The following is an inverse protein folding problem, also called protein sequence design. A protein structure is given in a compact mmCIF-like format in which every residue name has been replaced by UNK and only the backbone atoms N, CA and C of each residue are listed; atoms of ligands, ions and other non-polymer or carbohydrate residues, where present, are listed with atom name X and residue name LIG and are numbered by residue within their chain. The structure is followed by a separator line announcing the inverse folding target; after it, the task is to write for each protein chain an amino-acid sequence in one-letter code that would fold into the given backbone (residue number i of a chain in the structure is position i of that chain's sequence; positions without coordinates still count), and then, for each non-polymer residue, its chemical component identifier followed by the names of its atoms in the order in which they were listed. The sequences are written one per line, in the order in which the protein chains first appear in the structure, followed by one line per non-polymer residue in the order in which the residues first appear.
data_IF_135032700243
#
_entry.id   IF_135032700243
#
_cell.length_a   1.000
_cell.length_b   1.000
_cell.length_c   1.000
_cell.angle_alpha   90.00
_cell.angle_beta   90.00
_cell.angle_gamma   90.00
#
_symmetry.space_group_name_H-M   'P 1'
#
loop_
_entity.id
_entity.type
_entity.pdbx_description
1 polymer ?
#
# COMPACT_ATOMS: atom_id res chain seq x y z
N UNK A 1 -34.99 52.42 23.72
CA UNK A 1 -34.03 51.69 22.01
C UNK A 1 -32.85 51.53 22.30
N UNK A 2 -32.47 49.95 23.05
CA UNK A 2 -31.27 49.20 23.55
C UNK A 2 -30.92 48.48 22.16
N UNK A 3 -30.29 48.89 20.75
CA UNK A 3 -29.81 47.80 20.08
C UNK A 3 -28.77 46.65 20.74
N UNK A 4 -28.60 45.91 20.58
CA UNK A 4 -28.08 44.27 20.49
C UNK A 4 -27.11 43.99 19.60
N UNK A 5 -25.76 44.54 19.57
CA UNK A 5 -24.78 44.15 18.54
C UNK A 5 -24.71 42.57 18.87
N UNK A 6 -25.06 41.83 18.11
CA UNK A 6 -24.99 40.25 17.81
C UNK A 6 -23.42 40.03 16.97
N UNK A 7 -22.63 39.43 17.81
CA UNK A 7 -20.98 39.68 17.37
C UNK A 7 -20.91 37.76 17.05
N UNK A 8 -21.17 37.56 15.63
CA UNK A 8 -20.79 36.25 15.15
C UNK A 8 -19.68 35.92 15.07
N UNK A 9 -19.61 34.83 16.26
CA UNK A 9 -18.27 33.99 15.99
C UNK A 9 -17.98 33.27 15.16
N UNK A 10 -16.90 33.37 13.78
CA UNK A 10 -16.82 32.40 12.84
C UNK A 10 -16.16 31.23 13.45
N UNK A 11 -16.12 30.04 13.73
CA UNK A 11 -15.36 29.37 14.09
C UNK A 11 -14.81 28.44 12.61
N UNK A 12 -13.46 28.57 12.47
CA UNK A 12 -13.18 27.92 11.54
C UNK A 12 -12.58 26.44 12.03
N UNK A 13 -13.16 25.39 11.51
CA UNK A 13 -13.23 23.99 11.79
C UNK A 13 -11.99 24.04 10.47
N UNK A 14 -10.80 24.29 10.84
CA UNK A 14 -9.07 23.49 9.92
C UNK A 14 -9.89 21.93 9.91
N UNK A 15 -10.35 21.30 8.79
CA UNK A 15 -10.03 19.79 8.61
C UNK A 15 -8.96 19.18 8.09
N UNK A 16 -8.29 19.25 9.10
CA UNK A 16 -7.18 18.10 8.88
C UNK A 16 -7.72 16.85 8.80
N UNK A 17 -7.08 16.85 7.39
CA UNK A 17 -7.33 15.40 6.63
C UNK A 17 -6.18 14.19 6.99
N UNK A 18 -6.78 13.64 7.57
CA UNK A 18 -6.38 12.22 8.23
C UNK A 18 -7.06 11.17 7.01
N UNK A 19 -6.21 10.92 5.81
CA UNK A 19 -6.22 10.37 4.91
C UNK A 19 -6.38 9.16 5.87
N UNK A 20 -7.95 8.18 5.75
CA UNK A 20 -8.18 6.98 6.36
C UNK A 20 -7.80 6.01 5.39
N UNK A 21 -6.45 5.50 5.86
CA UNK A 21 -6.41 4.09 5.00
C UNK A 21 -7.34 3.57 5.51
N UNK A 22 -8.13 2.86 4.26
CA UNK A 22 -9.08 2.00 4.42
C UNK A 22 -8.51 0.74 4.25
N UNK A 23 -8.62 0.53 5.89
CA UNK A 23 -8.13 -1.05 6.04
C UNK A 23 -9.36 -1.84 5.33
N UNK A 24 -9.17 -2.59 4.61
CA UNK A 24 -9.90 -4.39 4.33
C UNK A 24 -10.22 -4.74 5.20
N UNK A 25 -11.76 -5.13 5.37
CA UNK A 25 -12.53 -5.87 6.38
C UNK A 25 -11.61 -7.02 6.27
N UNK A 26 -10.85 -7.67 7.62
CA UNK A 26 -10.07 -9.13 7.79
C UNK A 26 -11.22 -10.28 7.06
N UNK A 27 -10.90 -10.62 5.92
CA UNK A 27 -11.91 -11.80 5.71
C UNK A 27 -11.86 -13.29 6.91
N UNK A 28 -13.03 -13.83 6.33
CA UNK A 28 -12.71 -14.47 7.92
C UNK A 28 -11.99 -15.86 8.15
N UNK A 29 -11.04 -15.70 6.69
CA UNK A 29 -10.49 -16.68 7.24
C UNK A 29 -9.15 -16.50 7.21
N UNK A 30 -8.78 -15.32 7.40
CA UNK A 30 -7.25 -14.46 7.44
C UNK A 30 -7.31 -14.49 9.59
N UNK A 31 -7.65 -14.92 10.44
CA UNK A 31 -7.92 -15.00 11.65
C UNK A 31 -5.92 -15.14 12.00
N UNK A 32 -5.63 -13.80 12.64
CA UNK A 32 -4.11 -13.80 12.94
C UNK A 32 -3.20 -13.34 12.33
N UNK A 33 -4.01 -12.66 10.87
CA UNK A 33 -3.05 -12.01 10.05
C UNK A 33 -3.84 -10.56 10.28
N UNK A 34 -3.09 -9.76 9.77
CA UNK A 34 -3.13 -8.23 8.99
C UNK A 34 -3.49 -8.45 7.49
N UNK A 35 -3.91 -7.38 6.86
CA UNK A 35 -4.36 -7.18 5.18
C UNK A 35 -4.09 -5.81 5.09
N UNK A 36 -2.87 -5.04 4.75
CA UNK A 36 -2.86 -3.75 4.20
C UNK A 36 -2.75 -3.36 2.82
N UNK A 37 -3.83 -2.68 2.39
CA UNK A 37 -3.89 -2.63 1.01
C UNK A 37 -3.63 -0.99 0.50
N UNK A 38 -3.24 -1.19 -1.01
CA UNK A 38 -3.00 0.29 -1.63
C UNK A 38 -2.00 0.98 -1.23
N UNK A 39 -0.82 0.74 -0.65
CA UNK A 39 0.43 1.28 -0.40
C UNK A 39 1.40 1.90 -0.96
N UNK A 40 1.00 2.94 -1.08
CA UNK A 40 1.96 3.81 -2.56
C UNK A 40 3.76 3.67 -2.04
N UNK A 41 4.46 3.12 -3.09
CA UNK A 41 6.11 2.90 -3.05
C UNK A 41 6.67 4.13 -3.74
N UNK A 42 5.84 5.43 -4.58
CA UNK A 42 6.59 6.10 -4.80
C UNK A 42 6.63 7.09 -3.87
N UNK A 43 7.44 7.96 -3.90
CA UNK A 43 7.64 9.36 -3.54
C UNK A 43 6.08 10.00 -3.29
N UNK A 44 5.78 10.84 -1.79
CA UNK A 44 4.69 11.91 -2.14
C UNK A 44 4.81 12.56 -3.03
N UNK A 45 5.68 13.38 -3.36
CA UNK A 45 5.83 14.46 -4.78
C UNK A 45 5.28 13.89 -5.97
N UNK A 46 5.33 12.37 -6.27
CA UNK A 46 5.00 11.86 -7.18
C UNK A 46 4.21 12.56 -8.37
N UNK A 47 3.89 13.18 -9.41
CA UNK A 47 3.93 13.89 -10.32
C UNK A 47 2.94 13.18 -11.29
N UNK A 48 3.70 11.45 -12.10
CA UNK A 48 2.64 10.90 -13.17
C UNK A 48 1.48 10.23 -12.29
N UNK A 49 0.31 10.36 -13.02
CA UNK A 49 -0.96 10.14 -12.11
C UNK A 49 -1.40 8.13 -12.57
N UNK A 50 -0.26 7.62 -13.55
CA UNK A 50 -0.09 6.78 -13.95
C UNK A 50 0.43 6.04 -13.00
N UNK A 51 1.60 6.63 -12.74
CA UNK A 51 2.84 5.83 -11.81
C UNK A 51 2.01 5.77 -10.45
N UNK A 52 1.16 6.78 -9.78
CA UNK A 52 0.73 7.18 -8.84
C UNK A 52 -0.38 5.69 -8.36
N UNK A 53 -1.31 5.46 -9.85
CA UNK A 53 -2.40 4.94 -9.74
C UNK A 53 -1.59 3.28 -9.94
N UNK A 54 -0.54 2.99 -10.21
CA UNK A 54 -0.37 1.46 -10.34
C UNK A 54 0.51 1.57 -9.65
N UNK A 55 1.89 2.17 -9.20
CA UNK A 55 2.98 1.90 -8.21
C UNK A 55 2.24 1.80 -6.59
N UNK A 56 1.83 0.44 -6.39
CA UNK A 56 0.95 0.42 -5.11
C UNK A 56 1.24 -0.96 -4.73
N UNK A 57 0.94 -1.32 -3.44
CA UNK A 57 1.36 -2.73 -3.24
C UNK A 57 0.52 -2.86 -1.93
N UNK A 58 0.13 -4.60 -1.48
CA UNK A 58 -0.23 -5.02 -0.34
C UNK A 58 0.44 -5.56 -0.09
N UNK A 59 0.26 -5.80 1.59
CA UNK A 59 0.79 -6.47 2.04
C UNK A 59 0.27 -7.47 3.40
N UNK A 60 0.08 -8.43 3.53
CA UNK A 60 -0.38 -9.31 4.40
C UNK A 60 0.83 -10.41 5.11
N UNK A 61 0.52 -10.10 6.58
CA UNK A 61 1.31 -10.57 7.10
C UNK A 61 1.04 -11.02 8.64
N UNK A 62 1.96 -12.06 9.43
CA UNK A 62 1.31 -12.42 10.55
C UNK A 62 1.03 -11.27 11.55
N UNK A 63 -0.03 -11.56 12.55
CA UNK A 63 -0.67 -9.94 13.60
C UNK A 63 0.35 -10.48 14.31
N UNK A 64 0.77 -11.15 15.25
CA UNK A 64 1.78 -12.03 16.51
C UNK A 64 2.64 -12.00 16.28
N UNK A 65 3.16 -12.40 15.27
CA UNK A 65 4.40 -13.19 15.11
C UNK A 65 5.68 -11.79 14.49
N UNK A 66 6.78 -12.16 14.88
CA UNK A 66 7.97 -11.37 14.91
C UNK A 66 9.04 -12.05 14.07
N UNK A 67 9.39 -11.61 13.00
CA UNK A 67 11.13 -12.11 12.11
C UNK A 67 10.23 -12.66 11.32
N UNK A 68 9.80 -12.40 11.02
CA UNK A 68 8.54 -14.22 9.50
C UNK A 68 10.33 -13.19 8.65
N UNK A 69 10.00 -14.15 7.35
CA UNK A 69 10.43 -14.04 6.00
C UNK A 69 9.40 -12.98 5.21
N UNK A 70 9.77 -12.38 4.35
CA UNK A 70 9.07 -11.25 3.52
C UNK A 70 8.99 -12.37 1.80
N UNK A 71 8.02 -12.42 0.99
CA UNK A 71 7.65 -13.09 -0.42
C UNK A 71 7.31 -11.71 -1.06
N UNK A 72 7.92 -11.30 -2.04
CA UNK A 72 7.58 -10.40 -2.79
C UNK A 72 6.96 -10.85 -4.19
N UNK A 73 5.83 -10.51 -4.40
CA UNK A 73 5.05 -11.38 -5.88
C UNK A 73 4.31 -10.29 -6.55
N UNK A 74 5.24 -10.25 -7.95
CA UNK A 74 4.67 -9.19 -9.15
C UNK A 74 3.49 -10.41 -10.17
N UNK A 75 3.17 -10.01 -10.06
CA UNK A 75 1.50 -10.29 -10.90
C UNK A 75 2.11 -11.08 -12.05
N UNK A 76 1.45 -11.48 -13.27
CA UNK A 76 1.79 -12.54 -14.53
C UNK A 76 0.54 -11.30 -15.48
N UNK A 77 0.95 -11.40 -16.87
CA UNK A 77 -0.02 -10.95 -17.66
C UNK A 77 0.64 -10.15 -18.83
N UNK A 78 2.32 -10.49 -18.83
CA UNK A 78 2.68 -10.70 -20.06
C UNK A 78 3.27 -9.25 -20.25
N UNK A 79 3.78 -7.75 -18.81
CA UNK A 79 3.72 -6.86 -19.06
C UNK A 79 2.67 -5.66 -19.79
N UNK A 80 1.12 -6.39 -20.01
CA UNK A 80 0.43 -5.85 -20.80
C UNK A 80 -0.89 -5.60 -20.14
N UNK A 81 -0.95 -6.61 -18.78
CA UNK A 81 -2.21 -6.91 -17.87
C UNK A 81 -1.99 -7.26 -16.67
N UNK A 82 -2.81 -7.49 -15.86
CA UNK A 82 -3.00 -8.04 -14.47
C UNK A 82 -2.83 -7.43 -13.41
N UNK A 83 -3.39 -7.61 -12.14
CA UNK A 83 -3.12 -6.59 -10.46
C UNK A 83 -2.25 -7.53 -9.66
N UNK A 84 -2.18 -6.94 -8.79
CA UNK A 84 -2.12 -7.55 -7.16
C UNK A 84 -2.82 -8.16 -6.83
N UNK A 85 -1.95 -9.44 -6.36
CA UNK A 85 -3.57 -10.17 -5.73
C UNK A 85 -2.71 -11.17 -4.53
N UNK A 86 -3.45 -11.26 -3.30
CA UNK A 86 -3.21 -12.23 -2.78
C UNK A 86 -3.60 -14.08 -3.23
N UNK A 87 -2.56 -14.55 -3.50
CA UNK A 87 -3.19 -16.08 -3.90
C UNK A 87 -3.12 -16.72 -2.50
N UNK A 88 -4.45 -17.75 -3.05
CA UNK A 88 -4.74 -18.71 -1.88
C UNK A 88 -3.52 -19.56 -1.11
N UNK A 89 -2.76 -19.84 -2.21
CA UNK A 89 -1.57 -20.60 -2.00
C UNK A 89 -0.91 -19.66 -0.44
N UNK A 90 -0.78 -19.00 -0.71
CA UNK A 90 0.53 -17.48 0.13
C UNK A 90 -0.73 -17.76 1.76
N UNK A 91 -1.51 -17.85 1.69
CA UNK A 91 -2.44 -17.46 2.99
C UNK A 91 -1.75 -18.01 3.89
N UNK A 92 -1.89 -17.75 5.31
CA UNK A 92 -1.65 -18.39 6.59
C UNK A 92 -0.40 -19.24 6.57
N UNK A 93 1.04 -19.15 5.50
CA UNK A 93 2.09 -19.84 5.83
C UNK A 93 3.28 -19.14 6.61
N UNK A 94 3.03 -18.44 7.80
CA UNK A 94 3.87 -17.52 8.35
C UNK A 94 4.89 -16.80 8.26
N UNK A 95 4.54 -16.54 7.01
CA UNK A 95 5.36 -15.43 6.50
C UNK A 95 4.69 -14.21 5.97
N UNK A 96 4.84 -13.08 5.26
CA UNK A 96 4.43 -12.03 4.96
C UNK A 96 4.67 -11.65 3.26
N UNK A 97 3.17 -11.76 2.36
CA UNK A 97 3.47 -11.14 1.45
C UNK A 97 3.32 -9.63 0.77
N UNK A 98 4.08 -9.54 0.29
CA UNK A 98 4.10 -8.39 -0.72
C UNK A 98 3.57 -8.31 -2.13
N UNK A 99 2.32 -7.97 -2.35
CA UNK A 99 1.70 -8.11 -3.34
C UNK A 99 1.68 -6.95 -4.03
N UNK A 100 2.50 -6.62 -5.29
CA UNK A 100 2.92 -5.74 -6.22
C UNK A 100 2.19 -5.07 -7.37
N UNK A 101 1.45 -4.06 -7.74
CA UNK A 101 1.18 -3.79 -8.86
C UNK A 101 2.74 -2.66 -9.32
N UNK A 102 2.61 -2.86 -10.86
CA UNK A 102 3.18 -1.97 -11.60
C UNK A 102 3.14 -1.10 -12.80
N UNK A 103 3.36 -0.55 -13.50
CA UNK A 103 3.04 0.31 -14.61
C UNK A 103 3.27 -0.76 -16.02
N UNK A 104 1.82 -0.64 -16.75
CA UNK A 104 2.23 -1.85 -17.92
C UNK A 104 2.40 -0.87 -19.24
N UNK A 105 2.79 -1.63 -20.34
CA UNK A 105 3.22 -1.44 -21.36
C UNK A 105 1.14 -1.55 -22.15
N UNK A 106 0.41 -0.50 -23.39
CA UNK A 106 1.67 -0.19 -23.63
C UNK A 106 1.88 1.77 -23.26
N UNK A 107 1.25 1.65 -22.06
CA UNK A 107 1.05 3.34 -21.43
C UNK A 107 2.55 3.45 -20.99
N UNK A 108 3.45 2.66 -20.17
CA UNK A 108 4.79 2.63 -20.69
C UNK A 108 5.78 2.01 -21.07
N UNK A 109 6.67 1.60 -21.37
CA UNK A 109 7.43 0.78 -21.90
C UNK A 109 9.05 0.51 -21.06
N UNK A 110 9.66 -0.42 -21.48
CA UNK A 110 11.06 -0.92 -20.95
C UNK A 110 11.94 0.42 -20.84
N UNK A 111 12.89 0.68 -19.58
CA UNK A 111 12.51 -0.04 -18.48
C UNK A 111 11.77 0.30 -17.13
N UNK A 112 10.77 1.04 -17.65
CA UNK A 112 9.83 2.04 -16.48
C UNK A 112 9.41 0.42 -15.51
N UNK A 113 9.00 -0.27 -15.91
CA UNK A 113 8.52 -1.48 -15.30
C UNK A 113 9.53 -2.14 -14.24
N UNK A 114 10.97 -2.17 -14.80
CA UNK A 114 11.60 -2.75 -14.22
C UNK A 114 12.28 -1.70 -12.84
N UNK A 115 12.67 -0.70 -13.33
CA UNK A 115 12.90 0.65 -12.12
C UNK A 115 11.55 0.71 -11.48
N UNK A 116 9.84 0.43 -11.32
CA UNK A 116 8.75 -0.03 -10.66
C UNK A 116 8.97 -0.81 -9.59
N UNK A 117 9.53 -1.84 -10.57
CA UNK A 117 9.72 -3.31 -9.34
C UNK A 117 10.82 -3.30 -8.42
N UNK A 118 11.96 -2.45 -8.84
CA UNK A 118 13.46 -2.31 -8.15
C UNK A 118 12.45 -1.24 -6.96
N UNK A 119 12.04 -0.24 -7.53
CA UNK A 119 11.76 0.52 -5.98
C UNK A 119 10.37 -0.27 -5.43
N UNK A 120 9.94 -1.20 -5.55
CA UNK A 120 8.69 -2.02 -4.79
C UNK A 120 9.85 -2.63 -3.90
N UNK A 121 10.66 -3.47 -4.58
CA UNK A 121 11.71 -3.93 -3.74
C UNK A 121 12.60 -2.93 -2.33
N UNK A 122 12.78 -2.08 -3.06
CA UNK A 122 13.90 -1.19 -2.23
C UNK A 122 12.86 -1.00 -1.06
N UNK A 123 11.42 -0.11 -1.41
CA UNK A 123 9.91 0.06 -0.40
C UNK A 123 10.22 -1.59 0.77
N UNK A 124 10.63 -2.41 0.52
CA UNK A 124 9.91 -3.37 1.17
C UNK A 124 11.05 -3.63 2.07
N UNK A 125 12.33 -3.68 1.70
CA UNK A 125 13.88 -3.96 2.52
C UNK A 125 13.43 -2.75 3.49
N UNK A 126 12.65 -1.06 2.73
CA UNK A 126 13.02 -0.24 3.89
C UNK A 126 12.06 0.05 4.97
N UNK A 127 10.54 -0.80 4.50
CA UNK A 127 9.43 -0.88 5.69
C UNK A 127 9.14 -2.06 6.25
N UNK A 128 9.43 -3.19 5.81
CA UNK A 128 8.91 -4.06 5.93
C UNK A 128 9.48 -4.51 7.94
N UNK A 129 10.27 -4.64 8.07
CA UNK A 129 10.61 -4.28 10.34
C UNK A 129 9.52 -3.50 10.61
N UNK A 130 8.53 -2.72 10.12
CA UNK A 130 7.42 -2.23 10.65
C UNK A 130 6.23 -2.89 10.47
N UNK A 131 6.14 -3.44 10.23
CA UNK A 131 5.07 -4.81 9.79
C UNK A 131 5.81 -6.03 10.83
N UNK A 132 6.65 -6.31 11.55
CA UNK A 132 7.38 -7.15 11.93
C UNK A 132 8.41 -8.40 11.01
N UNK A 133 8.31 -7.91 10.11
CA UNK A 133 9.07 -9.09 9.22
C UNK A 133 10.94 -8.66 9.12
N UNK A 134 11.41 -9.41 9.09
CA UNK A 134 13.32 -9.39 8.56
C UNK A 134 13.34 -9.02 7.38
N UNK A 135 13.93 -7.89 7.02
CA UNK A 135 14.65 -7.34 6.11
C UNK A 135 15.80 -8.13 5.69
N UNK A 136 16.37 -8.74 5.72
CA UNK A 136 17.73 -10.01 5.35
C UNK A 136 16.73 -11.72 4.98
N UNK A 137 15.88 -11.41 5.02
CA UNK A 137 14.75 -12.73 4.79
C UNK A 137 13.70 -12.66 3.82
#
# INVERSE_FOLDING_TARGET
MKTRLMTFVAVLFAALGLATQATAQPHPQDEGYNFVQNVPYTSADESDEYRKERCVLDIYYPETDKGFATLVWFHGGGLEGGNKELLEGFRRQGFAVVSVNYRLFPKCKCPDYIDDAAMALAWTFDNIEKYGGKKDQ
#
